data_IF_831993027080
#
_entry.id   IF_831993027080
#
_cell.length_a   1.000
_cell.length_b   1.000
_cell.length_c   1.000
_cell.angle_alpha   90.00
_cell.angle_beta   90.00
_cell.angle_gamma   90.00
#
_symmetry.space_group_name_H-M   'P 1'
#
loop_
_entity.id
_entity.type
_entity.pdbx_description
1 polymer ?
#
# COMPACT_ATOMS: atom_id res chain seq x y z
N UNK A 1 48.23 -3.92 -1.97
CA UNK A 1 48.21 -5.11 -2.67
C UNK A 1 46.70 -4.35 -3.70
N UNK A 2 46.41 -4.10 -4.96
CA UNK A 2 45.65 -3.40 -5.88
C UNK A 2 44.41 -4.70 -5.40
N UNK A 3 42.86 -3.90 -5.33
CA UNK A 3 41.99 -4.99 -4.78
C UNK A 3 42.02 -5.47 -6.30
N UNK A 4 41.43 -6.61 -6.44
CA UNK A 4 40.98 -7.65 -7.25
C UNK A 4 40.35 -7.41 -8.03
N UNK A 5 40.25 -7.41 -9.84
CA UNK A 5 38.64 -6.56 -10.09
C UNK A 5 37.21 -6.85 -9.91
N UNK A 6 37.13 -7.72 -9.07
CA UNK A 6 36.03 -8.21 -8.60
C UNK A 6 35.46 -7.88 -6.95
N UNK A 7 36.54 -7.44 -6.47
CA UNK A 7 36.08 -6.59 -5.01
C UNK A 7 36.56 -5.03 -5.04
N UNK A 8 35.83 -4.25 -6.47
CA UNK A 8 35.65 -2.84 -6.08
C UNK A 8 34.17 -2.70 -6.17
N UNK A 9 34.14 -1.76 -5.20
CA UNK A 9 32.97 -1.59 -4.56
C UNK A 9 31.91 -1.86 -5.39
N UNK A 10 31.85 -1.63 -7.08
CA UNK A 10 30.52 -1.37 -7.77
C UNK A 10 30.28 -2.86 -7.95
N UNK A 11 31.12 -4.10 -7.80
CA UNK A 11 30.86 -5.46 -7.98
C UNK A 11 30.37 -6.40 -7.01
N UNK A 12 30.66 -5.62 -5.59
CA UNK A 12 30.04 -6.00 -4.37
C UNK A 12 28.63 -5.85 -4.44
N UNK A 13 28.10 -4.63 -4.99
CA UNK A 13 26.83 -4.04 -4.75
C UNK A 13 26.34 -5.19 -6.10
N UNK A 14 26.30 -5.12 -6.78
CA UNK A 14 26.12 -6.19 -8.08
C UNK A 14 25.79 -7.54 -7.79
N UNK A 15 26.79 -8.31 -6.60
CA UNK A 15 26.67 -9.70 -5.77
C UNK A 15 25.76 -9.30 -4.72
N UNK A 16 26.00 -8.48 -4.05
CA UNK A 16 25.18 -8.73 -2.85
C UNK A 16 23.40 -8.27 -3.82
N UNK A 17 23.13 -7.70 -4.08
CA UNK A 17 21.88 -7.64 -5.04
C UNK A 17 21.69 -8.62 -5.58
N UNK A 18 22.36 -9.67 -6.79
CA UNK A 18 22.59 -10.86 -7.51
C UNK A 18 21.84 -11.99 -6.16
N UNK A 19 22.50 -11.95 -4.76
CA UNK A 19 22.57 -13.06 -3.53
C UNK A 19 20.92 -12.64 -2.80
N UNK A 20 20.78 -11.52 -2.89
CA UNK A 20 19.11 -10.72 -2.14
C UNK A 20 18.15 -11.47 -2.89
N UNK A 21 18.18 -11.44 -4.35
CA UNK A 21 17.58 -11.70 -5.31
C UNK A 21 17.25 -13.68 -5.25
N UNK A 22 17.90 -13.86 -5.28
CA UNK A 22 18.02 -15.17 -5.19
C UNK A 22 17.66 -16.05 -3.99
N UNK A 23 18.09 -15.19 -2.61
CA UNK A 23 17.15 -15.74 -1.23
C UNK A 23 15.98 -15.40 -1.69
N UNK A 24 16.05 -14.52 -2.12
CA UNK A 24 14.10 -13.68 -1.82
C UNK A 24 13.33 -15.08 -2.65
N UNK A 25 13.91 -15.20 -3.94
CA UNK A 25 13.23 -16.53 -5.27
C UNK A 25 13.19 -17.73 -4.77
N UNK A 26 14.16 -18.33 -4.13
CA UNK A 26 14.66 -19.47 -2.87
C UNK A 26 13.30 -19.89 -1.99
N UNK A 27 12.96 -18.09 -1.27
CA UNK A 27 11.92 -18.39 -0.14
C UNK A 27 10.96 -18.39 -0.21
N UNK A 28 10.40 -18.21 -1.81
CA UNK A 28 9.13 -18.01 -2.67
C UNK A 28 9.05 -19.27 -3.08
N UNK A 29 9.76 -20.03 -3.28
CA UNK A 29 9.63 -21.09 -4.23
C UNK A 29 9.40 -22.15 -3.71
N UNK A 30 10.18 -22.31 -2.19
CA UNK A 30 10.04 -23.32 -1.49
C UNK A 30 8.86 -22.94 -0.57
N UNK A 31 8.21 -22.11 -0.51
CA UNK A 31 6.84 -21.33 0.42
C UNK A 31 7.61 -21.25 1.95
N UNK A 32 8.58 -21.12 2.24
CA UNK A 32 9.31 -20.77 3.40
C UNK A 32 8.73 -19.60 4.19
N UNK A 33 8.28 -18.89 3.28
CA UNK A 33 7.65 -17.83 4.10
C UNK A 33 6.01 -17.86 3.47
N UNK A 34 4.81 -17.26 4.34
CA UNK A 34 3.82 -16.45 3.41
C UNK A 34 3.76 -15.03 3.74
N UNK A 35 4.50 -14.53 2.95
CA UNK A 35 4.57 -12.72 2.76
C UNK A 35 2.71 -12.08 2.88
N UNK A 36 1.64 -12.59 2.54
CA UNK A 36 0.47 -12.39 2.55
C UNK A 36 -0.11 -11.65 3.97
N UNK A 37 0.23 -12.53 5.08
CA UNK A 37 0.25 -12.31 6.06
C UNK A 37 0.92 -11.19 6.83
N UNK A 38 1.79 -10.96 6.28
CA UNK A 38 3.16 -9.58 6.88
C UNK A 38 2.38 -8.57 6.43
N UNK A 39 1.98 -7.92 5.25
CA UNK A 39 1.53 -6.64 4.53
C UNK A 39 0.50 -6.15 5.61
N UNK A 40 1.08 -4.72 5.85
CA UNK A 40 0.58 -3.70 6.63
C UNK A 40 -0.37 -3.05 5.71
N UNK A 41 -1.38 -2.32 5.99
CA UNK A 41 -1.92 -1.78 5.35
C UNK A 41 -1.43 -0.36 5.41
N UNK A 42 -1.79 0.33 4.54
CA UNK A 42 -1.10 1.90 4.13
C UNK A 42 -2.76 2.72 4.13
N UNK A 43 -3.71 2.41 3.48
CA UNK A 43 -4.97 2.91 2.92
C UNK A 43 -5.74 3.44 4.12
N UNK A 44 -6.17 4.33 4.07
CA UNK A 44 -7.38 4.81 5.10
C UNK A 44 -8.08 6.64 4.13
N UNK A 45 -9.09 6.61 4.62
CA UNK A 45 -9.75 7.72 3.83
C UNK A 45 -10.61 8.25 5.31
N UNK A 46 -11.39 9.32 5.16
CA UNK A 46 -11.90 10.34 6.02
C UNK A 46 -13.31 10.24 5.28
N UNK A 47 -14.41 10.44 6.18
CA UNK A 47 -15.80 10.28 5.63
C UNK A 47 -16.52 11.42 4.94
N UNK A 48 -15.35 12.75 5.37
CA UNK A 48 -15.74 14.08 4.25
C UNK A 48 -15.51 13.84 3.06
N UNK A 49 -14.10 13.07 2.78
CA UNK A 49 -13.43 12.09 1.67
C UNK A 49 -14.89 11.80 0.64
N UNK A 50 -14.78 10.23 1.39
CA UNK A 50 -16.13 9.85 1.04
C UNK A 50 -17.55 10.27 0.55
N UNK A 51 -17.48 11.14 1.60
CA UNK A 51 -18.70 12.08 0.83
C UNK A 51 -18.23 13.02 0.06
N UNK A 52 -17.27 13.21 -0.12
CA UNK A 52 -16.85 14.17 -1.61
C UNK A 52 -17.02 13.13 -2.65
N UNK A 53 -16.62 12.22 -2.90
CA UNK A 53 -16.22 11.37 -3.95
C UNK A 53 -17.90 10.15 -4.42
N UNK A 54 -18.76 9.93 -3.39
CA UNK A 54 -19.92 9.52 -3.38
C UNK A 54 -20.79 10.17 -4.44
N UNK A 55 -21.15 11.39 -5.46
CA UNK A 55 -21.25 11.98 -6.27
C UNK A 55 -20.99 10.96 -7.74
N UNK A 56 -19.80 11.23 -7.77
CA UNK A 56 -19.28 10.59 -8.94
C UNK A 56 -19.40 8.77 -9.13
N UNK A 57 -19.17 8.48 -7.97
CA UNK A 57 -19.69 6.79 -7.54
C UNK A 57 -21.09 6.03 -7.52
N UNK A 58 -22.12 7.54 -7.30
CA UNK A 58 -23.18 7.33 -7.42
C UNK A 58 -23.40 7.39 -9.50
N UNK A 59 -23.24 8.29 -10.24
CA UNK A 59 -23.35 8.32 -11.31
C UNK A 59 -22.39 7.19 -11.93
N UNK A 60 -21.74 6.74 -11.70
CA UNK A 60 -20.60 5.31 -12.15
C UNK A 60 -21.91 3.87 -11.76
N UNK A 61 -22.46 4.13 -10.87
CA UNK A 61 -23.05 2.91 -10.30
C UNK A 61 -24.45 2.89 -10.77
N UNK A 62 -24.95 4.06 -11.50
CA UNK A 62 -26.10 3.80 -12.28
C UNK A 62 -26.13 3.68 -13.58
N UNK A 63 -24.93 3.95 -14.27
CA UNK A 63 -24.51 3.20 -15.77
C UNK A 63 -24.68 1.80 -15.47
N UNK A 64 -23.90 1.26 -13.92
CA UNK A 64 -23.95 -0.29 -14.26
C UNK A 64 -25.16 -0.50 -13.83
N UNK A 65 -26.36 -0.18 -12.88
CA UNK A 65 -27.66 -0.61 -12.78
C UNK A 65 -28.20 -0.61 -14.02
N UNK A 66 -28.36 0.38 -15.26
CA UNK A 66 -28.91 0.79 -15.91
C UNK A 66 -28.40 -0.45 -17.23
N UNK A 67 -27.12 -0.95 -17.37
CA UNK A 67 -26.56 -2.07 -18.10
C UNK A 67 -27.11 -3.11 -17.34
N UNK A 68 -26.65 -3.61 -15.97
CA UNK A 68 -27.23 -4.89 -15.61
C UNK A 68 -28.94 -5.03 -15.93
N UNK A 69 -29.97 -4.14 -15.88
CA UNK A 69 -31.07 -3.95 -16.03
C UNK A 69 -31.09 -4.78 -17.95
N UNK A 70 -30.43 -3.69 -18.65
CA UNK A 70 -30.90 -4.30 -19.88
C UNK A 70 -30.57 -5.80 -20.82
N UNK A 71 -29.72 -6.13 -19.47
CA UNK A 71 -28.95 -7.09 -19.75
C UNK A 71 -29.30 -8.64 -18.86
N UNK A 72 -30.17 -8.05 -18.54
CA UNK A 72 -30.80 -9.15 -17.51
C UNK A 72 -29.93 -9.68 -16.06
N UNK A 73 -28.82 -8.67 -15.74
CA UNK A 73 -28.23 -9.44 -14.92
C UNK A 73 -28.11 -9.31 -13.55
N UNK A 74 -29.36 -9.65 -12.94
CA UNK A 74 -30.37 -9.99 -11.48
C UNK A 74 -28.79 -10.19 -10.68
N UNK A 75 -28.03 -10.71 -10.50
CA UNK A 75 -26.42 -11.15 -9.71
C UNK A 75 -25.76 -9.71 -9.26
N UNK A 76 -25.90 -8.81 -10.23
CA UNK A 76 -25.01 -7.43 -10.50
C UNK A 76 -26.03 -6.30 -9.71
N UNK A 77 -27.15 -6.47 -10.43
CA UNK A 77 -28.38 -5.43 -10.33
C UNK A 77 -28.60 -5.00 -8.77
N UNK A 78 -29.46 -6.33 -8.29
CA UNK A 78 -29.37 -5.78 -6.51
C UNK A 78 -28.05 -5.34 -5.48
N UNK A 79 -27.10 -6.29 -5.95
CA UNK A 79 -25.78 -5.64 -5.19
C UNK A 79 -25.77 -3.85 -5.63
N UNK A 80 -25.77 -3.60 -6.53
CA UNK A 80 -25.13 -2.27 -7.29
C UNK A 80 -26.03 -1.65 -6.38
N UNK A 81 -27.26 -1.59 -6.34
CA UNK A 81 -28.81 -0.64 -5.72
C UNK A 81 -28.69 -0.56 -4.75
N UNK A 82 -28.41 -2.14 -3.62
CA UNK A 82 -27.82 -1.95 -2.45
C UNK A 82 -26.64 -0.61 -2.34
N UNK A 83 -25.46 -1.12 -3.22
CA UNK A 83 -24.17 0.12 -2.80
C UNK A 83 -24.56 1.39 -2.98
N UNK A 84 -25.30 1.73 -3.75
CA UNK A 84 -26.02 3.33 -4.43
C UNK A 84 -26.53 3.33 -2.84
N UNK A 85 -27.72 2.97 -2.17
CA UNK A 85 -28.84 3.35 -1.12
C UNK A 85 -27.43 3.53 0.23
N UNK A 86 -26.49 2.75 0.30
CA UNK A 86 -25.86 2.35 1.48
C UNK A 86 -24.93 3.93 1.29
N UNK A 87 -24.73 4.47 0.16
CA UNK A 87 -23.68 5.77 -0.30
C UNK A 87 -24.53 6.96 0.03
N UNK A 88 -25.61 7.21 -0.33
CA UNK A 88 -26.82 7.67 -0.05
C UNK A 88 -26.74 8.28 1.46
N UNK A 89 -27.36 6.89 2.05
CA UNK A 89 -26.76 6.75 3.51
C UNK A 89 -25.37 7.32 4.23
N UNK A 90 -24.31 7.23 3.62
CA UNK A 90 -23.44 7.62 4.46
C UNK A 90 -22.54 6.89 5.62
N UNK A 91 -23.52 5.43 5.20
CA UNK A 91 -22.60 4.64 6.35
C UNK A 91 -22.17 3.40 5.80
N UNK A 92 -20.80 4.14 6.35
CA UNK A 92 -19.61 2.82 5.83
C UNK A 92 -19.70 1.85 5.91
N UNK A 93 -20.26 0.99 7.25
CA UNK A 93 -19.75 -0.37 7.35
C UNK A 93 -21.16 -0.86 6.30
N UNK A 94 -22.18 -0.30 5.66
CA UNK A 94 -23.42 -0.55 4.84
C UNK A 94 -22.44 -0.56 3.38
N UNK A 95 -21.95 0.02 3.33
CA UNK A 95 -21.28 0.71 2.12
C UNK A 95 -19.95 -0.54 1.76
N UNK A 96 -19.03 -0.76 3.00
CA UNK A 96 -18.25 -1.81 2.94
C UNK A 96 -18.72 -3.21 2.52
N UNK A 97 -20.21 -3.41 3.23
CA UNK A 97 -20.54 -4.76 2.73
C UNK A 97 -21.14 -4.85 1.34
N UNK A 98 -21.61 -3.94 1.18
CA UNK A 98 -22.33 -3.61 -0.29
C UNK A 98 -21.80 -3.76 -1.34
N UNK A 99 -20.60 -3.02 -1.23
CA UNK A 99 -19.28 -2.89 -1.91
C UNK A 99 -18.56 -4.28 -2.26
N UNK A 100 -18.67 -5.17 -1.30
CA UNK A 100 -18.15 -6.14 -1.18
C UNK A 100 -19.08 -6.98 -2.07
N UNK A 101 -20.19 -7.17 -1.81
CA UNK A 101 -21.14 -7.82 -2.82
C UNK A 101 -21.09 -8.11 -4.06
N UNK A 102 -20.92 -6.61 -4.44
CA UNK A 102 -20.82 -6.20 -5.81
C UNK A 102 -19.86 -6.36 -6.36
N UNK A 103 -18.39 -6.28 -5.63
CA UNK A 103 -17.55 -6.96 -6.10
C UNK A 103 -16.88 -8.45 -6.36
N UNK A 104 -17.97 -9.17 -5.64
CA UNK A 104 -17.83 -10.60 -5.61
C UNK A 104 -18.96 -10.97 -6.75
N UNK A 105 -19.66 -10.71 -7.11
CA UNK A 105 -21.18 -10.69 -7.88
C UNK A 105 -20.05 -10.25 -9.36
N UNK A 106 -19.64 -8.56 -9.31
CA UNK A 106 -18.92 -8.51 -10.82
C UNK A 106 -17.88 -9.08 -11.31
N UNK A 107 -17.20 -9.62 -10.22
CA UNK A 107 -15.74 -10.43 -10.52
C UNK A 107 -14.70 -9.61 -11.25
N UNK A 108 -14.34 -9.15 -12.29
CA UNK A 108 -13.18 -8.63 -13.21
C UNK A 108 -14.04 -7.70 -14.23
N UNK A 109 -15.52 -7.36 -13.68
CA UNK A 109 -16.12 -6.65 -14.58
C UNK A 109 -15.60 -5.10 -14.05
N UNK A 110 -16.59 -4.12 -14.94
CA UNK A 110 -16.73 -2.76 -14.13
C UNK A 110 -17.36 -2.69 -12.61
N UNK A 111 -17.81 -3.55 -12.78
CA UNK A 111 -19.33 -3.68 -11.63
C UNK A 111 -18.17 -4.50 -10.37
N UNK A 112 -17.47 -5.27 -10.35
CA UNK A 112 -16.70 -5.22 -9.78
C UNK A 112 -15.87 -4.73 -9.48
N UNK A 113 -14.71 -3.91 -10.15
CA UNK A 113 -14.07 -3.09 -10.03
C UNK A 113 -14.50 -2.04 -9.02
N UNK A 114 -15.76 -1.47 -9.73
CA UNK A 114 -16.13 -0.29 -8.72
C UNK A 114 -16.69 -0.59 -7.47
N UNK A 115 -17.37 -2.02 -7.26
CA UNK A 115 -17.53 -2.41 -5.91
C UNK A 115 -15.85 -2.41 -4.93
N UNK A 116 -15.17 -2.68 -5.22
CA UNK A 116 -13.75 -3.14 -5.28
C UNK A 116 -13.16 -1.68 -4.55
N UNK A 117 -13.17 -0.60 -5.59
CA UNK A 117 -12.99 0.69 -5.49
C UNK A 117 -13.80 1.30 -4.28
N UNK A 118 -14.65 1.20 -4.15
CA UNK A 118 -15.88 1.58 -2.91
C UNK A 118 -15.66 1.57 -1.79
N UNK A 119 -15.54 -0.02 -1.72
CA UNK A 119 -15.26 -0.65 -0.62
C UNK A 119 -14.10 -0.51 0.27
N UNK A 120 -12.83 -0.32 -0.59
CA UNK A 120 -11.70 -0.16 -0.63
C UNK A 120 -11.38 1.25 0.23
N UNK A 121 -12.16 2.56 0.26
CA UNK A 121 -11.99 3.81 1.16
C UNK A 121 -13.03 3.60 2.16
N UNK A 122 -14.06 3.04 2.03
CA UNK A 122 -15.11 2.13 3.03
C UNK A 122 -14.54 1.92 4.19
N UNK A 123 -13.96 0.78 3.79
CA UNK A 123 -13.26 -0.14 4.80
C UNK A 123 -11.83 0.36 5.37
N UNK A 124 -11.59 1.36 4.79
CA UNK A 124 -10.04 2.02 5.33
C UNK A 124 -10.16 3.35 6.14
N UNK A 125 -10.17 2.73 7.69
CA UNK A 125 -10.02 3.89 8.74
C UNK A 125 -9.19 3.84 8.53
N UNK A 126 -8.38 5.17 9.38
CA UNK A 126 -7.22 5.88 10.15
C UNK A 126 -7.33 5.39 11.44
N UNK A 127 -7.54 4.89 12.35
CA UNK A 127 -7.67 3.88 13.14
C UNK A 127 -6.68 2.53 12.51
N UNK A 128 -7.29 1.82 11.74
CA UNK A 128 -6.43 0.54 11.21
C UNK A 128 -5.57 0.81 10.88
N UNK A 129 -4.89 1.77 10.45
CA UNK A 129 -3.77 2.06 9.96
C UNK A 129 -2.77 1.76 11.57
N UNK A 130 -3.13 2.73 11.99
CA UNK A 130 -2.30 2.55 13.62
C UNK A 130 -2.71 1.68 14.75
N UNK A 131 -3.51 0.46 14.21
CA UNK A 131 -3.61 -1.01 15.14
C UNK A 131 -2.78 -1.53 15.32
N UNK A 132 -2.72 -2.18 16.60
CA UNK A 132 -1.22 -2.86 16.77
C UNK A 132 -0.75 -4.12 15.86
N UNK A 133 -1.92 -4.60 15.44
CA UNK A 133 -2.22 -5.84 14.50
C UNK A 133 -1.48 -5.34 12.73
N UNK A 134 -1.14 -4.19 13.15
CA UNK A 134 -0.86 -3.30 11.61
C UNK A 134 0.35 -2.96 11.86
N UNK A 135 0.65 -1.93 13.44
CA UNK A 135 1.91 -1.64 13.77
C UNK A 135 2.81 -2.47 14.16
N UNK A 136 2.64 -3.74 14.44
CA UNK A 136 3.32 -5.02 14.46
C UNK A 136 4.24 -5.17 13.32
N UNK A 137 3.16 -5.63 12.52
CA UNK A 137 3.62 -5.89 10.92
C UNK A 137 4.39 -5.00 10.48
N UNK A 138 4.74 -3.18 10.19
CA UNK A 138 5.38 -2.57 9.72
C UNK A 138 6.89 -2.34 11.21
N UNK A 139 7.12 -2.95 12.22
CA UNK A 139 7.99 -3.11 12.95
C UNK A 139 8.64 -4.25 12.82
N UNK A 140 8.29 -5.74 12.32
CA UNK A 140 8.68 -6.66 11.60
C UNK A 140 9.41 -6.38 10.41
N UNK A 141 8.43 -5.74 9.71
CA UNK A 141 8.80 -5.31 7.99
C UNK A 141 10.58 -4.25 8.64
N UNK A 142 10.26 -3.38 9.08
CA UNK A 142 11.37 -2.76 10.07
C UNK A 142 12.55 -3.60 10.18
N UNK A 143 12.97 -4.58 11.44
CA UNK A 143 13.96 -5.48 11.63
C UNK A 143 14.11 -6.14 10.53
N UNK A 144 13.82 -6.73 9.81
CA UNK A 144 13.78 -7.88 8.85
C UNK A 144 14.80 -6.66 7.71
N UNK A 145 14.21 -5.08 7.56
CA UNK A 145 14.88 -4.40 6.55
C UNK A 145 16.31 -4.14 7.06
N UNK A 146 16.23 -3.68 8.50
CA UNK A 146 17.54 -3.45 9.28
C UNK A 146 18.36 -4.40 9.48
N UNK A 147 18.01 -5.82 9.54
CA UNK A 147 19.30 -7.17 9.76
C UNK A 147 19.67 -7.03 8.33
N UNK A 148 18.83 -6.93 6.97
CA UNK A 148 19.36 -7.03 5.57
C UNK A 148 20.47 -5.94 5.05
N UNK A 149 20.38 -4.65 5.50
CA UNK A 149 20.80 -3.58 5.30
C UNK A 149 22.07 -3.64 5.95
N UNK A 150 21.56 -3.66 7.13
CA UNK A 150 23.25 -3.45 7.80
C UNK A 150 24.12 -4.77 7.55
N UNK A 151 24.02 -5.93 7.25
CA UNK A 151 24.82 -7.07 6.58
C UNK A 151 25.30 -6.14 5.19
N UNK A 152 24.38 -5.63 4.22
CA UNK A 152 24.82 -4.36 3.24
C UNK A 152 26.12 -3.99 2.87
N UNK A 153 25.72 -3.23 4.88
CA UNK A 153 26.98 -1.90 4.88
C UNK A 153 27.49 -2.02 5.78
N UNK A 154 27.64 -3.36 5.85
CA UNK A 154 28.71 -4.00 6.73
C UNK A 154 29.60 -4.64 5.71
N UNK A 155 29.05 -5.57 5.00
CA UNK A 155 30.19 -5.98 3.10
C UNK A 155 30.83 -5.06 2.82
N UNK A 156 30.08 -3.25 2.82
CA UNK A 156 30.86 -2.78 2.28
C UNK A 156 31.65 -1.80 2.86
N UNK A 157 31.95 -2.06 4.03
CA UNK A 157 33.02 -1.68 5.05
C UNK A 157 32.83 -0.59 6.12
N UNK A 158 31.31 -0.49 5.76
CA UNK A 158 30.49 0.45 6.62
C UNK A 158 30.74 0.60 8.08
N UNK A 159 30.17 1.62 8.91
CA UNK A 159 30.58 1.34 10.16
C UNK A 159 28.81 1.04 10.86
N UNK A 160 28.76 -0.45 11.01
CA UNK A 160 27.41 -0.79 11.22
C UNK A 160 26.65 -0.13 12.68
N UNK A 161 27.17 0.30 13.61
CA UNK A 161 26.63 0.86 14.91
C UNK A 161 26.22 2.11 14.09
N UNK A 162 26.99 3.46 13.37
CA UNK A 162 26.38 4.12 12.89
C UNK A 162 25.45 3.98 11.75
N UNK A 163 24.84 3.04 11.20
CA UNK A 163 23.95 2.76 10.34
C UNK A 163 22.38 2.09 11.23
N UNK A 164 22.76 1.62 12.58
CA UNK A 164 21.65 1.09 12.87
C UNK A 164 21.19 2.12 13.85
N UNK A 165 21.87 3.41 13.79
CA UNK A 165 21.42 4.42 15.05
C UNK A 165 21.00 5.18 13.82
N UNK A 166 20.90 5.75 12.75
CA UNK A 166 20.37 6.25 11.57
C UNK A 166 19.55 5.94 10.79
N UNK A 167 19.15 4.25 10.53
CA UNK A 167 18.60 3.59 10.23
C UNK A 167 16.76 3.69 10.49
N UNK A 168 16.64 3.56 12.22
CA UNK A 168 15.12 4.49 12.19
C UNK A 168 14.11 5.29 11.86
N UNK A 169 15.68 6.72 11.69
CA UNK A 169 14.90 8.23 10.87
C UNK A 169 14.81 7.93 9.50
N UNK A 170 15.42 7.08 8.95
CA UNK A 170 15.03 7.24 7.64
C UNK A 170 13.58 5.78 6.92
N UNK A 171 13.75 5.21 8.28
CA UNK A 171 12.66 4.44 8.11
C UNK A 171 11.40 4.87 8.43
N UNK A 172 11.61 5.53 9.44
CA UNK A 172 10.18 6.59 9.73
C UNK A 172 9.92 7.28 9.16
N UNK A 173 10.97 8.18 7.61
CA UNK A 173 10.15 8.85 6.79
C UNK A 173 9.07 8.14 5.88
N UNK A 174 10.34 6.55 5.23
CA UNK A 174 9.78 5.93 4.52
C UNK A 174 8.30 5.78 4.96
N UNK A 175 8.25 5.03 5.90
CA UNK A 175 6.58 4.94 6.85
C UNK A 175 5.97 6.01 6.42
N UNK A 176 6.29 7.61 6.91
CA UNK A 176 5.29 8.77 6.72
C UNK A 176 5.32 8.45 5.52
N UNK A 177 6.20 8.53 4.83
CA UNK A 177 5.64 8.75 2.68
C UNK A 177 4.50 7.75 2.53
N UNK A 178 5.09 6.44 3.08
CA UNK A 178 3.80 5.43 2.53
C UNK A 178 2.72 5.41 3.37
N UNK A 179 2.32 6.55 4.34
CA UNK A 179 0.96 6.47 5.14
C UNK A 179 0.44 7.89 4.52
N UNK A 180 1.28 8.95 3.75
CA UNK A 180 0.84 10.11 3.50
C UNK A 180 0.33 9.63 1.69
N UNK A 181 0.56 8.68 1.64
CA UNK A 181 0.44 8.00 0.29
C UNK A 181 -0.75 6.99 -0.38
N UNK A 182 -1.07 6.13 1.42
CA UNK A 182 -2.22 5.64 1.79
C UNK A 182 -3.42 6.46 1.88
N UNK A 183 -3.36 7.95 1.71
CA UNK A 183 -4.63 8.90 1.59
C UNK A 183 -5.66 8.14 0.70
N UNK A 184 -6.95 8.13 0.77
CA UNK A 184 -7.81 7.94 -0.50
C UNK A 184 -7.60 8.93 -1.50
N UNK A 185 -7.52 10.04 -1.58
CA UNK A 185 -7.18 11.31 -2.25
C UNK A 185 -6.15 11.07 -3.57
N UNK A 186 -5.08 10.58 -2.72
CA UNK A 186 -3.79 10.67 -3.14
C UNK A 186 -3.71 9.17 -4.16
N UNK A 187 -4.83 8.51 -3.53
CA UNK A 187 -4.94 6.80 -4.51
C UNK A 187 -5.54 7.29 -5.67
N UNK A 188 -6.50 8.02 -5.62
CA UNK A 188 -7.65 8.22 -6.52
C UNK A 188 -6.91 9.20 -7.68
N UNK A 189 -5.90 9.99 -7.51
CA UNK A 189 -4.99 10.84 -8.43
C UNK A 189 -3.89 9.99 -8.59
N UNK A 190 -3.17 8.60 -8.21
CA UNK A 190 -2.37 7.95 -8.49
C UNK A 190 -1.16 8.55 -7.87
N UNK A 191 -1.25 9.26 -6.81
CA UNK A 191 -0.11 9.99 -6.41
C UNK A 191 0.77 8.91 -5.65
N UNK A 192 2.02 8.19 -5.74
CA UNK A 192 2.60 7.22 -5.12
C UNK A 192 3.36 7.79 -4.12
N UNK A 193 3.72 6.94 -3.13
CA UNK A 193 4.91 7.35 -1.94
C UNK A 193 6.17 7.66 -2.31
N UNK A 194 6.94 7.50 -3.62
CA UNK A 194 7.79 8.03 -4.31
C UNK A 194 7.64 9.09 -4.17
N UNK A 195 6.57 10.03 -4.60
CA UNK A 195 6.50 11.18 -5.00
C UNK A 195 6.68 12.14 -3.17
N UNK A 196 6.10 11.17 -2.47
CA UNK A 196 5.85 12.12 -0.56
C UNK A 196 7.31 11.58 -0.56
N UNK A 197 8.13 10.48 -0.71
CA UNK A 197 9.51 10.57 -0.19
C UNK A 197 10.29 11.43 -0.63
N UNK A 198 10.28 11.85 -1.94
CA UNK A 198 10.93 13.13 -2.65
C UNK A 198 10.34 14.37 -1.90
N UNK A 199 9.37 14.57 -1.57
CA UNK A 199 8.76 15.65 -0.91
C UNK A 199 9.33 15.65 0.56
N UNK A 200 9.37 15.16 1.11
CA UNK A 200 9.81 15.40 2.45
C UNK A 200 11.03 15.48 2.63
N UNK A 201 11.65 14.78 1.51
CA UNK A 201 13.46 14.57 1.76
C UNK A 201 13.85 16.38 1.32
N UNK A 202 13.09 16.33 0.02
CA UNK A 202 13.37 18.14 -0.23
C UNK A 202 13.22 18.98 1.18
N UNK A 203 11.93 18.83 1.86
CA UNK A 203 11.35 19.54 2.87
C UNK A 203 12.26 19.43 3.73
N UNK A 204 13.18 18.48 4.37
CA UNK A 204 14.30 18.70 5.58
C UNK A 204 15.46 19.24 4.72
N UNK A 205 15.55 18.87 3.66
CA UNK A 205 16.93 19.38 3.02
C UNK A 205 16.63 21.31 3.16
N UNK A 206 15.64 21.61 2.47
CA UNK A 206 15.39 22.99 2.96
C UNK A 206 14.95 23.56 4.02
N UNK A 207 14.46 23.10 4.86
CA UNK A 207 14.28 24.04 6.11
C UNK A 207 14.98 23.36 7.51
N UNK A 208 15.92 21.94 7.88
CA UNK A 208 16.40 21.90 8.93
C UNK A 208 17.82 22.04 8.35
N UNK A 209 18.22 22.24 6.81
CA UNK A 209 19.68 22.20 6.76
C UNK A 209 20.63 21.53 7.24
N UNK A 210 21.15 20.42 5.58
CA UNK A 210 22.09 19.61 6.28
C UNK A 210 23.62 20.83 5.90
#
# INVERSE_FOLDING_TARGET
MPASKWRTEDWIAVYLGGVIIAVIIAAFSWKLFDLRNVVSTFRWTTDAQIAQSTPGWIGALDTVIKDATAKDQKAILGPATALREALQKGDRKAIDKAGRALEKAGGRSVAGALGREIRGHAGSEVSKVFAWDNISKVVYVGIAWLIVAAIGFKVLGGKVGAFIVGFPVVFLLAWLSRWLAGNGIFIDWGIEYVLFALFVGLLISNTIGT
#
